data_IF_571217313985
#
_entry.id   IF_571217313985
#
_cell.length_a   1.000
_cell.length_b   1.000
_cell.length_c   1.000
_cell.angle_alpha   90.00
_cell.angle_beta   90.00
_cell.angle_gamma   90.00
#
_symmetry.space_group_name_H-M   'P 1'
#
loop_
_entity.id
_entity.type
_entity.pdbx_description
1 polymer ?
#
# COMPACT_ATOMS: atom_id res chain seq x y z
N UNK A 1 -3.88 11.55 -3.70
CA UNK A 1 -2.98 12.56 -3.25
C UNK A 1 -1.89 12.72 -4.26
N UNK A 2 -1.17 13.53 -4.38
CA UNK A 2 0.43 13.51 -5.31
C UNK A 2 1.48 14.62 -4.82
N UNK A 3 2.70 14.57 -5.45
CA UNK A 3 3.53 15.58 -5.04
C UNK A 3 4.77 13.94 -5.05
N UNK A 4 5.90 14.43 -3.73
CA UNK A 4 7.05 13.63 -3.72
C UNK A 4 6.78 13.32 -2.37
N UNK A 5 7.21 12.59 -1.58
CA UNK A 5 7.73 12.06 -0.10
C UNK A 5 8.63 11.19 0.08
N UNK A 6 9.45 11.18 1.27
CA UNK A 6 10.69 9.90 1.23
C UNK A 6 9.43 8.94 2.35
N UNK A 7 8.87 9.07 2.95
CA UNK A 7 8.07 8.33 3.55
C UNK A 7 6.07 8.51 3.43
N UNK A 8 5.66 7.66 3.39
CA UNK A 8 4.47 7.28 3.30
C UNK A 8 3.47 6.29 4.41
N UNK A 9 2.73 6.58 5.26
CA UNK A 9 2.33 5.94 6.56
C UNK A 9 0.79 5.86 5.96
N UNK A 10 0.65 4.82 6.12
CA UNK A 10 -1.04 4.54 5.86
C UNK A 10 -1.28 3.39 7.42
N UNK A 11 -2.68 4.17 8.10
CA UNK A 11 -2.89 3.31 9.55
C UNK A 11 -4.65 3.57 8.55
N UNK A 12 -5.57 2.59 8.87
CA UNK A 12 -7.02 2.09 8.17
C UNK A 12 -7.54 1.16 8.67
N UNK A 13 -8.80 1.62 9.23
CA UNK A 13 -9.57 -0.44 9.92
C UNK A 13 -11.02 0.46 9.40
N UNK A 14 -11.71 -0.47 8.97
CA UNK A 14 -13.30 -0.93 8.54
C UNK A 14 -13.56 -0.68 7.58
N UNK A 15 -13.91 0.23 6.93
CA UNK A 15 -13.77 0.26 5.60
C UNK A 15 -13.40 1.60 5.39
N UNK A 16 -12.45 1.38 4.22
CA UNK A 16 -11.34 2.61 3.82
C UNK A 16 -10.63 2.48 2.41
N UNK A 17 -10.75 4.27 1.62
CA UNK A 17 -10.27 3.97 0.60
C UNK A 17 -9.09 4.60 0.37
N UNK A 18 -8.03 4.47 -0.63
CA UNK A 18 -6.75 5.47 -0.17
C UNK A 18 -6.58 5.49 -1.77
N UNK A 19 -6.25 6.46 -2.25
CA UNK A 19 -5.92 7.03 -4.14
C UNK A 19 -4.18 7.93 -3.91
N UNK A 20 -3.67 7.11 -3.92
CA UNK A 20 -2.03 7.32 -3.96
C UNK A 20 -1.02 6.96 -5.06
N UNK A 21 -1.61 6.67 -5.71
CA UNK A 21 -0.55 6.51 -7.31
C UNK A 21 0.40 7.71 -7.59
N UNK A 22 -0.33 8.56 -7.50
CA UNK A 22 0.21 9.42 -8.18
C UNK A 22 1.22 10.28 -7.33
N UNK A 23 1.36 10.00 -5.94
CA UNK A 23 2.21 10.66 -4.96
C UNK A 23 3.60 9.38 -5.10
N UNK A 24 4.86 10.07 -5.43
CA UNK A 24 5.93 9.42 -5.62
C UNK A 24 6.79 8.97 -4.08
N UNK A 25 6.61 7.57 -3.45
CA UNK A 25 7.22 7.36 -2.18
C UNK A 25 8.62 6.78 -2.58
N UNK A 26 9.49 6.80 -1.84
CA UNK A 26 10.47 5.94 -1.29
C UNK A 26 10.61 4.85 -0.51
N UNK A 27 9.82 5.52 0.85
CA UNK A 27 9.03 4.10 1.42
C UNK A 27 7.89 4.33 1.69
N UNK A 28 6.91 3.31 1.78
CA UNK A 28 5.60 3.05 2.01
C UNK A 28 5.11 1.85 3.14
N UNK A 29 4.81 2.51 4.22
CA UNK A 29 4.27 1.25 4.96
C UNK A 29 2.92 1.55 5.38
N UNK A 30 2.03 0.25 5.10
CA UNK A 30 0.36 0.36 5.13
C UNK A 30 0.27 -0.88 5.90
N UNK A 31 -0.84 -0.41 7.02
CA UNK A 31 -1.29 -1.29 7.83
C UNK A 31 -2.92 -1.26 7.46
N UNK A 32 -3.58 -2.21 7.15
CA UNK A 32 -5.11 -2.22 6.59
C UNK A 32 -5.83 -3.29 7.43
N UNK A 33 -7.01 -2.79 7.91
CA UNK A 33 -7.97 -4.01 8.43
C UNK A 33 -9.47 -3.84 8.31
N UNK A 34 -10.13 -5.04 7.74
CA UNK A 34 -11.41 -4.96 7.75
C UNK A 34 -11.66 -5.07 5.46
N UNK A 35 -12.43 -3.93 5.31
CA UNK A 35 -12.49 -4.15 3.94
C UNK A 35 -12.07 -2.98 3.69
N UNK A 36 -11.00 -2.90 3.27
CA UNK A 36 -10.10 -1.60 2.83
C UNK A 36 -9.52 -1.74 1.28
N UNK A 37 -9.07 -0.79 0.60
CA UNK A 37 -8.23 -0.49 -0.30
C UNK A 37 -7.74 0.49 -0.32
N UNK A 38 -6.17 0.32 -0.85
CA UNK A 38 -5.00 1.07 -1.18
C UNK A 38 -4.29 0.91 -2.28
N UNK A 39 -4.35 2.19 -3.29
CA UNK A 39 -3.46 2.54 -4.14
C UNK A 39 -2.28 2.98 -3.84
N UNK A 40 -0.71 2.86 -4.10
CA UNK A 40 0.08 3.40 -3.62
C UNK A 40 1.41 3.60 -4.86
N UNK A 41 1.89 4.27 -4.19
CA UNK A 41 3.64 4.16 -5.12
C UNK A 41 5.00 4.18 -4.23
N UNK A 42 5.60 3.01 -4.65
CA UNK A 42 6.78 3.19 -3.44
C UNK A 42 7.88 2.83 -4.59
N UNK A 43 8.52 3.51 -4.54
CA UNK A 43 10.50 3.20 -4.80
C UNK A 43 11.63 2.54 -4.71
N UNK A 44 11.83 2.79 -3.26
CA UNK A 44 12.85 1.67 -2.54
C UNK A 44 12.33 0.19 -2.02
N UNK A 45 11.19 0.89 -0.90
CA UNK A 45 10.75 -0.35 0.15
C UNK A 45 9.13 0.13 0.27
N UNK A 46 8.88 -1.02 0.05
CA UNK A 46 7.54 -1.44 0.88
C UNK A 46 6.71 -2.37 1.58
N UNK A 47 6.44 -2.13 2.86
CA UNK A 47 5.89 -2.63 3.47
C UNK A 47 4.23 -2.37 3.68
N UNK A 48 3.74 -3.92 3.89
CA UNK A 48 2.49 -4.26 3.68
C UNK A 48 2.08 -5.03 5.49
N UNK A 49 1.33 -4.79 6.34
CA UNK A 49 -0.06 -5.78 7.05
C UNK A 49 -1.46 -5.58 6.70
N UNK A 50 -1.95 -6.67 6.13
CA UNK A 50 -2.97 -6.73 5.72
C UNK A 50 -3.96 -7.12 6.59
N UNK A 51 -4.99 -7.32 6.83
CA UNK A 51 -5.97 -8.15 7.32
C UNK A 51 -7.54 -8.42 6.93
N UNK A 52 -8.24 -9.13 7.18
CA UNK A 52 -9.61 -9.50 6.24
C UNK A 52 -9.70 -9.41 4.93
N UNK A 53 -10.83 -8.59 4.49
CA UNK A 53 -10.46 -8.62 2.96
C UNK A 53 -9.77 -7.17 2.26
N UNK A 54 -8.78 -6.69 2.75
CA UNK A 54 -8.14 -5.60 2.34
C UNK A 54 -7.36 -5.90 1.28
N UNK A 55 -7.20 -5.42 0.01
CA UNK A 55 -6.51 -5.17 -0.95
C UNK A 55 -5.35 -3.90 -1.01
N UNK A 56 -4.38 -3.90 -1.15
CA UNK A 56 -3.43 -2.98 -1.91
C UNK A 56 -2.72 -3.08 -3.13
N UNK A 57 -3.04 -2.39 -4.40
CA UNK A 57 -2.42 -2.10 -5.64
C UNK A 57 -1.11 -1.19 -5.24
N UNK A 58 -0.11 -1.48 -5.73
CA UNK A 58 1.24 -0.85 -5.55
C UNK A 58 2.03 -0.80 -7.17
N UNK A 59 1.92 0.43 -7.07
CA UNK A 59 3.20 0.71 -8.34
C UNK A 59 4.13 0.94 -8.12
N UNK A 60 5.54 0.99 -9.41
CA UNK A 60 6.78 1.70 -8.87
C UNK A 60 7.42 0.50 -8.73
N UNK A 61 8.85 0.22 -8.55
CA UNK A 61 9.97 -1.33 -8.15
C UNK A 61 10.11 -0.85 -7.11
N UNK A 62 9.99 -0.97 -6.09
CA UNK A 62 10.42 -1.26 -4.92
C UNK A 62 11.98 -2.16 -4.80
N UNK A 63 12.76 -1.69 -4.44
CA UNK A 63 13.89 -2.69 -4.10
C UNK A 63 13.61 -3.74 -2.99
N UNK A 64 12.86 -3.47 -2.10
CA UNK A 64 12.36 -4.81 -0.88
C UNK A 64 11.13 -4.57 -0.60
N UNK A 65 10.26 -5.62 -0.45
CA UNK A 65 9.24 -5.78 -0.47
C UNK A 65 9.14 -6.67 0.90
N UNK A 66 8.31 -6.14 1.92
CA UNK A 66 8.09 -6.99 3.12
C UNK A 66 6.29 -7.03 3.09
N UNK A 67 5.47 -8.36 3.48
CA UNK A 67 4.12 -8.46 3.50
C UNK A 67 3.92 -9.54 4.57
N UNK A 68 2.99 -9.24 5.24
CA UNK A 68 2.11 -9.90 5.94
C UNK A 68 0.49 -9.82 5.83
N UNK A 69 0.19 -11.06 5.19
CA UNK A 69 -1.11 -11.08 4.78
C UNK A 69 -2.27 -11.97 5.70
N UNK A 70 -3.02 -11.56 6.15
CA UNK A 70 -4.08 -12.47 6.55
C UNK A 70 -5.54 -12.43 6.38
N UNK A 71 -6.06 -13.95 6.11
CA UNK A 71 -7.49 -13.49 5.77
C UNK A 71 -8.03 -13.44 4.34
N UNK A 72 -8.56 -12.77 4.16
CA UNK A 72 -8.96 -13.03 2.14
C UNK A 72 -8.24 -11.19 1.49
N UNK A 73 -7.03 -11.12 2.30
CA UNK A 73 -6.43 -9.86 1.45
C UNK A 73 -5.21 -10.03 0.32
N UNK A 74 -5.15 -8.84 0.13
CA UNK A 74 -3.84 -8.97 -1.75
C UNK A 74 -3.46 -8.42 -1.27
N UNK A 75 -1.98 -8.43 -2.26
CA UNK A 75 -0.68 -7.24 -2.69
C UNK A 75 -1.00 -7.72 -3.92
N UNK A 76 -1.36 -6.35 -4.97
CA UNK A 76 -0.96 -6.45 -6.35
C UNK A 76 -0.21 -5.57 -7.02
N UNK A 77 0.39 -6.04 -7.73
CA UNK A 77 1.58 -4.91 -8.74
C UNK A 77 0.77 -4.69 -9.33
N UNK A 78 0.72 -3.26 -10.26
CA UNK A 78 -0.18 -2.54 -11.05
C UNK A 78 0.64 -2.46 -12.24
N UNK A 79 0.84 -3.36 -13.18
CA UNK A 79 1.84 -2.94 -14.22
C UNK A 79 1.25 -2.08 -15.51
N UNK A 80 2.03 -0.88 -15.55
CA UNK A 80 1.67 0.02 -16.45
C UNK A 80 1.88 -0.75 -18.24
#
# INVERSE_FOLDING_TARGET
MSGRADELRIDGSGVCQIEALTLQTSRANVELAGMSHARIKATEELKVDLSGSSSVRYAGQPSRIEKDLSGSSSLEEVRN
#
